data_IF_954171730464
#
_entry.id   IF_954171730464
#
_cell.length_a   1.000
_cell.length_b   1.000
_cell.length_c   1.000
_cell.angle_alpha   90.00
_cell.angle_beta   90.00
_cell.angle_gamma   90.00
#
_symmetry.space_group_name_H-M   'P 1'
#
loop_
_entity.id
_entity.type
_entity.pdbx_description
1 polymer ?
#
# COMPACT_ATOMS: atom_id res chain seq x y z
N UNK A 1 -27.38 -5.03 33.97
CA UNK A 1 -25.71 -4.70 34.05
C UNK A 1 -24.66 -5.22 33.04
N UNK A 2 -25.06 -6.27 33.06
CA UNK A 2 -23.91 -7.14 32.37
C UNK A 2 -23.65 -6.93 31.11
N UNK A 3 -24.91 -6.53 30.30
CA UNK A 3 -24.89 -6.18 28.94
C UNK A 3 -23.77 -5.10 28.34
N UNK A 4 -23.56 -3.96 29.28
CA UNK A 4 -22.91 -3.03 28.72
C UNK A 4 -21.09 -3.80 29.27
N UNK A 5 -20.92 -4.41 29.44
CA UNK A 5 -19.47 -5.25 29.67
C UNK A 5 -19.06 -5.86 28.77
N UNK A 6 -20.24 -6.61 27.80
CA UNK A 6 -20.33 -7.98 26.64
C UNK A 6 -20.17 -6.81 25.28
N UNK A 7 -20.34 -5.71 24.80
CA UNK A 7 -20.89 -4.80 24.06
C UNK A 7 -19.44 -4.16 24.18
N UNK A 8 -18.94 -3.34 25.34
CA UNK A 8 -17.49 -3.27 25.26
C UNK A 8 -17.08 -4.16 25.21
N UNK A 9 -16.47 -5.33 25.54
CA UNK A 9 -15.67 -6.28 24.65
C UNK A 9 -15.80 -6.49 23.76
N UNK A 10 -16.88 -6.26 22.63
CA UNK A 10 -17.30 -6.77 21.60
C UNK A 10 -16.39 -6.07 21.18
N UNK A 11 -16.60 -4.39 20.75
CA UNK A 11 -16.10 -3.49 20.13
C UNK A 11 -14.81 -3.23 20.13
N UNK A 12 -14.26 -3.52 21.18
CA UNK A 12 -12.92 -3.62 21.55
C UNK A 12 -12.44 -4.32 20.41
N UNK A 13 -12.60 -5.82 20.52
CA UNK A 13 -12.22 -6.94 19.39
C UNK A 13 -12.44 -6.75 18.25
N UNK A 14 -13.69 -5.93 17.70
CA UNK A 14 -13.80 -5.43 16.64
C UNK A 14 -12.78 -4.43 16.07
N UNK A 15 -12.50 -3.41 17.00
CA UNK A 15 -11.16 -2.25 16.76
C UNK A 15 -9.98 -2.96 17.08
N UNK A 16 -9.41 -3.69 17.41
CA UNK A 16 -8.29 -4.51 17.69
C UNK A 16 -8.27 -5.29 16.17
N UNK A 17 -9.26 -6.25 15.54
CA UNK A 17 -9.06 -7.14 14.49
C UNK A 17 -8.77 -5.59 12.87
N UNK A 18 -10.04 -4.81 13.00
CA UNK A 18 -9.56 -3.72 11.75
C UNK A 18 -8.41 -2.94 12.45
N UNK A 19 -7.80 -2.64 13.35
CA UNK A 19 -6.15 -2.01 13.29
C UNK A 19 -5.61 -2.82 13.07
N UNK A 20 -5.11 -4.43 13.44
CA UNK A 20 -4.12 -4.64 13.07
C UNK A 20 -4.33 -5.74 11.14
N UNK A 21 -5.46 -5.55 11.04
CA UNK A 21 -5.75 -5.79 9.40
C UNK A 21 -5.10 -4.79 8.92
N UNK A 22 -5.55 -3.17 9.31
CA UNK A 22 -4.97 -2.34 8.26
C UNK A 22 -3.67 -2.26 8.77
N UNK A 23 -3.42 -2.28 10.06
CA UNK A 23 -1.84 -2.27 10.39
C UNK A 23 -0.82 -2.74 9.31
N UNK A 24 -0.80 -4.58 8.99
CA UNK A 24 -0.73 -5.61 8.26
C UNK A 24 -0.52 -5.01 6.58
N UNK A 25 -1.57 -4.42 6.74
CA UNK A 25 -1.57 -4.18 5.03
C UNK A 25 -1.34 -2.90 4.09
N UNK A 26 -0.89 -1.79 5.29
CA UNK A 26 -0.03 -0.91 5.40
C UNK A 26 1.63 -0.94 5.27
N UNK A 27 1.53 -2.01 6.30
CA UNK A 27 3.41 -2.27 6.41
C UNK A 27 3.84 -3.51 5.29
N UNK A 28 2.65 -3.94 4.88
CA UNK A 28 3.18 -4.95 3.88
C UNK A 28 3.38 -3.80 2.44
N UNK A 29 2.24 -3.09 2.07
CA UNK A 29 2.10 -1.93 1.14
C UNK A 29 3.27 -1.33 0.68
N UNK A 30 3.55 -0.47 2.13
CA UNK A 30 4.41 0.34 2.01
C UNK A 30 5.77 -0.66 2.03
N UNK A 31 6.35 -1.37 2.22
CA UNK A 31 7.82 -2.12 2.42
C UNK A 31 8.04 -2.52 0.83
N UNK A 32 7.09 -2.91 0.37
CA UNK A 32 7.17 -3.43 -1.30
C UNK A 32 6.86 -2.85 -2.11
N UNK A 33 6.64 -1.38 -2.14
CA UNK A 33 6.80 -0.22 -2.49
C UNK A 33 8.59 -0.13 -2.82
N UNK A 34 8.48 -0.18 -1.18
CA UNK A 34 10.09 0.29 -0.59
C UNK A 34 11.34 -0.59 -1.32
N UNK A 35 10.79 -1.55 -1.39
CA UNK A 35 11.72 -3.07 -1.99
C UNK A 35 11.57 -2.85 -3.83
N UNK A 36 10.46 -2.57 -4.34
CA UNK A 36 10.81 -2.33 -5.84
C UNK A 36 9.75 -0.78 -6.15
N UNK A 37 10.72 0.23 -6.39
CA UNK A 37 10.02 1.78 -6.32
C UNK A 37 9.89 1.44 -8.00
N UNK A 38 10.92 1.34 -8.61
CA UNK A 38 10.89 0.57 -10.00
C UNK A 38 9.24 1.00 -10.93
N UNK A 39 8.81 -0.66 -10.62
CA UNK A 39 8.05 -1.33 -10.60
C UNK A 39 6.39 -0.39 -10.25
N UNK A 40 6.87 0.76 -9.17
CA UNK A 40 5.59 1.64 -8.70
C UNK A 40 5.66 2.57 -9.74
N UNK A 41 6.83 3.71 -10.13
CA UNK A 41 7.10 4.36 -10.71
C UNK A 41 6.41 3.79 -12.53
N UNK A 42 6.59 3.14 -12.82
CA UNK A 42 6.15 2.50 -14.31
C UNK A 42 4.70 2.33 -14.14
N UNK A 43 4.14 2.05 -12.98
CA UNK A 43 2.85 2.20 -12.83
C UNK A 43 2.11 3.49 -12.62
N UNK A 44 2.79 4.43 -12.07
CA UNK A 44 2.51 6.02 -11.74
C UNK A 44 2.12 6.44 -13.17
N UNK A 45 3.59 6.27 -13.69
CA UNK A 45 3.83 7.28 -15.43
C UNK A 45 2.44 6.78 -16.08
N UNK A 46 2.31 5.30 -16.26
CA UNK A 46 0.93 4.86 -16.95
C UNK A 46 -0.17 5.66 -16.62
N UNK A 47 -0.58 5.79 -15.16
CA UNK A 47 -1.80 6.79 -14.78
C UNK A 47 -1.60 7.94 -14.95
N UNK A 48 -0.39 8.75 -14.48
CA UNK A 48 -0.07 10.25 -15.54
C UNK A 48 -0.66 10.23 -17.23
N UNK A 49 -0.01 9.28 -17.82
CA UNK A 49 -0.08 8.97 -19.18
C UNK A 49 -1.55 9.40 -19.79
N UNK A 50 -1.89 8.87 -19.22
CA UNK A 50 -3.83 8.07 -19.21
C UNK A 50 -4.66 10.00 -18.99
N UNK A 51 -4.23 9.91 -18.10
CA UNK A 51 -4.53 12.01 -17.88
C UNK A 51 -3.79 12.99 -18.69
N UNK A 52 -3.26 12.38 -19.80
CA UNK A 52 -2.64 13.17 -20.67
C UNK A 52 -1.17 13.57 -20.27
N UNK A 53 -1.04 13.57 -19.13
CA UNK A 53 0.84 14.34 -18.64
C UNK A 53 1.78 13.27 -18.86
N UNK A 54 2.65 13.07 -19.82
CA UNK A 54 3.72 12.32 -20.03
C UNK A 54 5.09 12.74 -19.14
N UNK A 55 4.91 11.84 -17.94
CA UNK A 55 6.24 12.01 -17.13
C UNK A 55 6.16 10.45 -16.95
N UNK A 56 8.26 10.60 -17.63
CA UNK A 56 9.04 9.23 -18.02
C UNK A 56 9.43 8.93 -16.58
N UNK A 57 9.31 7.33 -16.96
CA UNK A 57 9.76 6.65 -15.54
C UNK A 57 11.12 6.92 -15.30
N UNK A 58 12.10 7.05 -14.33
CA UNK A 58 13.02 7.46 -13.28
C UNK A 58 12.59 8.84 -13.62
N UNK A 59 12.16 9.70 -13.61
CA UNK A 59 11.77 11.14 -13.39
C UNK A 59 11.91 11.36 -12.05
N UNK A 60 12.57 12.75 -11.22
CA UNK A 60 12.92 12.83 -9.91
C UNK A 60 11.19 12.89 -9.62
N UNK A 61 10.96 13.42 -9.73
CA UNK A 61 8.99 13.39 -9.66
C UNK A 61 8.55 12.33 -9.55
N UNK A 62 8.69 11.27 -9.97
CA UNK A 62 7.68 9.82 -9.56
C UNK A 62 8.65 9.29 -8.62
N UNK A 63 10.19 9.18 -8.85
CA UNK A 63 10.66 8.46 -7.75
C UNK A 63 10.50 9.41 -6.08
N UNK A 64 10.33 10.39 -6.24
CA UNK A 64 9.89 11.19 -4.66
C UNK A 64 8.73 10.80 -4.51
N UNK A 65 7.30 11.05 -5.33
CA UNK A 65 5.91 10.37 -5.21
C UNK A 65 6.04 9.23 -4.44
N UNK A 66 6.78 8.17 -5.42
CA UNK A 66 6.96 6.60 -4.99
C UNK A 66 7.46 6.35 -3.53
N UNK A 67 8.44 7.49 -3.36
CA UNK A 67 9.42 7.45 -1.77
C UNK A 67 8.06 8.03 -0.97
N UNK A 68 7.29 8.82 -0.90
CA UNK A 68 6.60 9.81 -0.01
C UNK A 68 5.35 8.86 0.13
N UNK A 69 4.73 8.08 -0.94
CA UNK A 69 3.58 7.41 -0.94
C UNK A 69 4.19 6.33 0.09
N UNK A 70 5.27 5.47 0.00
CA UNK A 70 5.87 3.85 0.60
C UNK A 70 6.12 4.23 2.23
N UNK A 71 6.71 5.45 2.32
CA UNK A 71 6.89 6.09 3.91
C UNK A 71 5.89 6.26 4.05
N UNK A 72 4.83 7.07 3.87
CA UNK A 72 3.43 7.65 4.12
C UNK A 72 2.61 6.17 4.38
N UNK A 73 2.61 4.80 3.79
CA UNK A 73 2.00 3.80 4.25
C UNK A 73 2.24 2.90 5.27
N UNK A 74 3.93 2.79 5.10
CA UNK A 74 4.73 2.10 6.10
C UNK A 74 4.76 3.01 7.87
N UNK A 75 4.91 4.33 7.60
CA UNK A 75 4.23 4.95 8.82
C UNK A 75 3.27 4.61 9.55
N UNK A 76 2.25 5.02 8.60
CA UNK A 76 0.63 4.61 9.32
C UNK A 76 0.40 3.10 9.78
N UNK A 77 1.25 2.51 8.71
CA UNK A 77 1.19 1.03 9.47
C UNK A 77 2.09 0.50 10.91
N UNK A 78 2.85 1.68 10.92
CA UNK A 78 3.61 1.34 12.18
C UNK A 78 2.49 1.56 13.20
N UNK A 79 2.60 2.81 13.33
CA UNK A 79 1.19 4.01 14.01
C UNK A 79 0.42 2.70 14.57
N UNK A 80 0.21 2.45 13.55
CA UNK A 80 -1.00 1.55 13.98
C UNK A 80 -1.18 0.37 14.80
N UNK A 81 0.09 -0.49 14.21
CA UNK A 81 0.54 -1.85 14.82
C UNK A 81 0.86 -1.52 16.26
N UNK A 82 1.42 -0.25 16.83
CA UNK A 82 2.09 -0.43 17.72
C UNK A 82 1.47 0.57 18.72
N UNK A 83 0.17 1.25 18.04
CA UNK A 83 -1.22 1.92 18.57
C UNK A 83 -0.49 2.98 19.23
N UNK A 84 0.42 4.12 18.12
CA UNK A 84 1.56 5.31 18.60
C UNK A 84 0.11 6.12 17.85
N UNK A 85 0.40 7.50 18.51
CA UNK A 85 -0.30 8.70 17.97
C UNK A 85 -1.82 8.50 17.53
N UNK A 86 -2.90 7.58 18.07
CA UNK A 86 -3.90 7.09 17.70
C UNK A 86 -5.33 8.13 16.90
N UNK A 87 -4.80 9.44 16.90
CA UNK A 87 -5.27 10.47 16.27
C UNK A 87 -4.71 10.38 14.67
N UNK A 88 -3.68 10.64 14.63
CA UNK A 88 -3.10 10.35 13.88
C UNK A 88 -3.60 9.45 12.54
N UNK A 89 -2.89 8.23 13.21
CA UNK A 89 -3.07 6.95 12.85
C UNK A 89 -4.35 6.69 12.23
N UNK A 90 -5.46 7.06 13.23
CA UNK A 90 -7.04 6.66 12.79
C UNK A 90 -7.14 8.21 11.60
N UNK A 91 -7.01 9.45 11.75
CA UNK A 91 -7.36 10.17 11.00
C UNK A 91 -6.53 10.16 9.11
N UNK A 92 -5.16 9.76 9.45
CA UNK A 92 -3.97 9.46 8.22
C UNK A 92 -4.92 8.12 7.66
N UNK A 93 -4.91 7.27 8.49
CA UNK A 93 -5.69 5.53 7.49
C UNK A 93 -6.76 6.03 7.14
N UNK A 94 -7.82 6.62 7.66
CA UNK A 94 -8.61 7.07 6.86
C UNK A 94 -8.69 7.64 5.91
N UNK A 95 -8.30 8.55 5.94
CA UNK A 95 -7.71 9.77 4.86
C UNK A 95 -7.30 8.96 3.55
N UNK A 96 -6.17 8.38 3.91
CA UNK A 96 -5.49 7.53 2.54
C UNK A 96 -6.41 6.69 2.55
N UNK A 97 -7.40 5.79 2.94
CA UNK A 97 -7.99 5.13 2.42
C UNK A 97 -9.40 5.01 1.89
N UNK A 98 -9.60 5.96 1.67
CA UNK A 98 -10.25 7.23 0.87
C UNK A 98 -10.34 7.42 0.08
N UNK A 99 -9.00 8.29 -0.08
CA UNK A 99 -8.43 8.53 -1.60
C UNK A 99 -8.05 7.40 -2.72
N UNK A 100 -7.52 6.21 -1.90
CA UNK A 100 -7.28 4.97 -2.41
C UNK A 100 -8.78 4.14 -2.96
N UNK A 101 -9.48 3.92 -2.33
CA UNK A 101 -11.01 3.62 -2.76
C UNK A 101 -11.25 4.21 -3.68
N UNK A 102 -11.30 6.01 -3.85
CA UNK A 102 -12.06 6.76 -4.79
C UNK A 102 -11.43 6.47 -6.05
N UNK A 103 -9.99 6.34 -6.06
CA UNK A 103 -8.67 5.97 -6.70
C UNK A 103 -9.17 4.66 -8.10
N UNK A 104 -9.47 3.56 -6.89
CA UNK A 104 -10.29 2.42 -7.32
C UNK A 104 -11.38 2.69 -7.96
N UNK A 105 -12.25 2.73 -7.57
CA UNK A 105 -13.63 3.27 -8.18
C UNK A 105 -13.48 3.90 -9.71
N UNK A 106 -12.76 4.79 -10.28
CA UNK A 106 -12.20 5.39 -11.15
C UNK A 106 -11.69 4.43 -12.03
N UNK A 107 -10.69 3.94 -11.38
CA UNK A 107 -10.03 2.64 -12.25
C UNK A 107 -10.73 1.21 -12.62
N UNK A 108 -11.64 1.05 -11.54
CA UNK A 108 -12.53 -0.05 -11.95
C UNK A 108 -13.74 0.47 -13.35
N UNK A 109 -13.85 1.32 -13.02
CA UNK A 109 -15.15 2.27 -14.43
C UNK A 109 -14.59 2.54 -15.25
N UNK A 110 -13.09 3.10 -15.72
CA UNK A 110 -12.62 3.14 -16.63
C UNK A 110 -11.60 2.30 -17.39
N UNK A 111 -10.70 1.48 -16.65
CA UNK A 111 -9.78 0.44 -17.26
C UNK A 111 -8.69 1.19 -17.69
N UNK A 112 -7.78 2.42 -17.42
CA UNK A 112 -7.06 2.84 -17.19
C UNK A 112 -5.83 1.80 -17.61
N UNK A 113 -5.60 0.75 -16.43
CA UNK A 113 -4.34 0.40 -16.16
C UNK A 113 -5.02 -1.47 -16.13
N UNK A 114 -4.15 -2.50 -15.96
CA UNK A 114 -4.58 -4.16 -15.64
C UNK A 114 -4.62 -4.04 -14.10
N UNK A 115 -3.74 -3.63 -13.50
CA UNK A 115 -3.93 -3.26 -11.84
C UNK A 115 -3.86 -2.03 -11.22
N UNK A 116 -4.03 -1.92 -10.31
CA UNK A 116 -4.15 -0.78 -9.36
C UNK A 116 -2.68 -0.39 -8.26
N UNK A 117 -1.91 -1.53 -8.69
CA UNK A 117 -0.16 -1.27 -8.26
C UNK A 117 -0.52 -0.67 -6.14
N UNK A 118 -1.82 -1.22 -5.73
CA UNK A 118 -1.69 -1.06 -4.33
C UNK A 118 -0.62 -1.51 -3.55
N UNK A 119 -0.02 -3.03 -3.48
CA UNK A 119 0.57 -3.93 -3.65
C UNK A 119 1.72 -4.17 -4.50
N UNK A 120 2.31 -2.59 -4.59
CA UNK A 120 3.43 -2.95 -5.97
C UNK A 120 3.08 -3.73 -7.25
N UNK A 121 3.99 -4.35 -7.33
CA UNK A 121 4.46 -5.41 -8.61
C UNK A 121 4.44 -7.10 -8.07
N UNK A 122 4.56 -7.17 -6.49
CA UNK A 122 4.53 -8.31 -5.60
C UNK A 122 2.90 -9.12 -5.72
N UNK A 123 1.83 -8.21 -5.86
CA UNK A 123 0.31 -8.94 -6.05
C UNK A 123 -0.22 -7.94 -7.20
N UNK A 124 -0.13 -8.85 -8.31
CA UNK A 124 -1.24 -8.09 -8.90
C UNK A 124 -2.52 -8.81 -8.91
N UNK A 125 -3.48 -7.73 -8.41
CA UNK A 125 -4.72 -8.46 -8.27
C UNK A 125 -5.84 -7.77 -9.53
N UNK A 126 -6.41 -8.43 -9.67
CA UNK A 126 -8.13 -8.07 -10.70
C UNK A 126 -8.45 -6.39 -9.85
N UNK A 127 -8.73 -5.42 -10.87
CA UNK A 127 -9.20 -4.25 -10.32
C UNK A 127 -10.62 -4.26 -9.63
N UNK A 128 -11.46 -5.60 -9.71
CA UNK A 128 -12.69 -5.93 -8.53
C UNK A 128 -12.35 -6.02 -7.70
N UNK A 129 -11.60 -7.38 -7.43
CA UNK A 129 -10.88 -7.64 -5.86
C UNK A 129 -10.17 -6.29 -5.56
N UNK A 130 -9.35 -5.68 -5.53
CA UNK A 130 -8.98 -4.32 -5.01
C UNK A 130 -9.97 -3.36 -4.66
N UNK A 131 -11.11 -3.63 -5.32
CA UNK A 131 -12.14 -2.61 -5.42
C UNK A 131 -12.93 -3.44 -4.18
N UNK A 132 -12.78 -4.57 -3.78
CA UNK A 132 -13.51 -5.01 -2.96
C UNK A 132 -13.10 -5.38 -1.03
N UNK A 133 -11.29 -5.33 -1.42
CA UNK A 133 -10.66 -5.01 -0.45
C UNK A 133 -10.09 -3.86 0.34
N UNK A 134 -10.24 -2.76 -0.68
CA UNK A 134 -10.64 -1.00 -0.37
C UNK A 134 -11.41 -0.72 0.33
N UNK A 135 -12.70 -1.50 -0.29
CA UNK A 135 -14.03 -1.12 0.77
C UNK A 135 -13.68 -1.65 2.11
N UNK A 136 -13.50 -3.15 2.18
CA UNK A 136 -12.92 -3.59 3.44
C UNK A 136 -12.39 -2.43 4.52
N UNK A 137 -10.97 -2.38 3.77
CA UNK A 137 -10.13 -1.66 4.53
C UNK A 137 -10.60 -0.32 5.28
N UNK A 138 -11.66 0.06 4.32
CA UNK A 138 -12.25 1.39 4.56
C UNK A 138 -13.09 1.49 5.66
N UNK A 139 -13.74 0.70 5.58
CA UNK A 139 -14.86 -0.03 6.54
C UNK A 139 -14.23 0.10 7.94
N UNK A 140 -13.07 -0.92 7.79
CA UNK A 140 -11.60 -0.93 9.20
C UNK A 140 -11.64 0.09 9.43
N UNK A 141 -10.98 1.24 8.73
CA UNK A 141 -10.74 2.80 9.13
C UNK A 141 -11.56 3.48 9.78
N UNK A 142 -12.59 3.55 9.21
CA UNK A 142 -14.36 4.12 9.56
C UNK A 142 -14.11 3.68 11.36
N UNK A 143 -13.86 2.26 11.54
CA UNK A 143 -13.97 1.67 12.75
C UNK A 143 -13.30 2.25 13.27
N UNK A 144 -11.86 1.98 13.56
CA UNK A 144 -10.59 2.53 14.24
C UNK A 144 -10.73 4.07 14.79
N UNK A 145 -11.06 4.94 13.40
CA UNK A 145 -11.28 5.96 13.87
C UNK A 145 -12.34 6.82 14.98
N UNK A 146 -13.85 5.62 14.28
CA UNK A 146 -14.79 6.24 15.77
C UNK A 146 -14.59 5.56 16.91
N UNK A 147 -13.93 4.15 16.91
CA UNK A 147 -13.70 3.60 18.19
C UNK A 147 -12.05 3.75 18.75
N UNK A 148 -11.16 5.16 18.20
CA UNK A 148 -10.07 5.13 18.52
C UNK A 148 -9.36 5.09 20.63
N UNK A 149 -10.70 4.79 21.07
CA UNK A 149 -10.63 4.51 22.39
C UNK A 149 -10.09 3.92 23.10
N UNK A 150 -10.72 3.34 22.03
CA UNK A 150 -10.46 1.30 22.31
C UNK A 150 -9.44 0.36 21.67
N UNK A 151 -8.70 1.47 20.84
CA UNK A 151 -7.11 1.12 19.41
C UNK A 151 -6.89 0.95 20.92
N UNK A 152 -4.98 -0.43 20.69
CA UNK A 152 -4.56 -0.95 21.00
C UNK A 152 -3.00 0.35 20.91
N UNK A 153 -3.00 0.35 22.76
CA UNK A 153 -1.29 1.51 22.73
C UNK A 153 -0.43 0.51 23.43
N UNK A 154 0.39 0.19 22.67
CA UNK A 154 2.06 -1.21 23.44
C UNK A 154 2.48 0.08 24.06
N UNK A 155 3.03 1.50 23.54
CA UNK A 155 4.40 2.45 23.58
C UNK A 155 3.68 3.35 24.25
N UNK A 156 4.49 3.76 25.20
CA UNK A 156 5.26 5.27 25.98
C UNK A 156 5.42 6.35 25.29
N UNK A 157 4.61 7.33 25.32
CA UNK A 157 4.98 8.71 24.34
C UNK A 157 6.08 9.16 24.64
N UNK A 158 6.80 9.07 24.85
CA UNK A 158 8.29 9.61 25.09
C UNK A 158 9.43 9.13 24.19
N UNK A 159 8.63 7.54 23.60
CA UNK A 159 9.62 6.75 22.96
C UNK A 159 8.74 6.51 21.39
N UNK A 160 7.58 7.17 21.25
CA UNK A 160 7.06 7.34 19.99
C UNK A 160 7.61 7.90 18.91
N UNK A 161 8.45 9.06 19.17
CA UNK A 161 9.24 9.93 18.31
C UNK A 161 10.36 9.05 18.00
N UNK A 162 11.13 8.43 18.65
CA UNK A 162 12.25 7.31 18.12
C UNK A 162 12.07 6.17 17.50
N UNK A 163 10.83 5.65 17.30
CA UNK A 163 10.65 4.40 16.65
C UNK A 163 9.99 5.12 15.30
N UNK A 164 9.08 6.33 15.40
CA UNK A 164 8.92 6.81 14.26
C UNK A 164 9.91 7.54 13.23
N UNK A 165 11.10 7.83 14.17
CA UNK A 165 12.40 8.46 13.58
C UNK A 165 13.13 7.02 13.09
N UNK A 166 13.10 6.19 13.73
CA UNK A 166 13.79 4.55 12.87
C UNK A 166 13.11 3.82 11.84
N UNK A 167 11.43 4.45 11.94
CA UNK A 167 10.97 3.37 10.70
C UNK A 167 11.03 4.03 9.38
N UNK A 168 10.84 5.70 9.31
CA UNK A 168 11.23 6.59 8.27
C UNK A 168 12.83 6.14 8.17
N UNK A 169 13.80 6.39 8.93
CA UNK A 169 14.99 6.28 8.57
C UNK A 169 15.62 4.81 7.89
N UNK A 170 14.65 3.72 8.37
CA UNK A 170 14.88 2.17 7.91
C UNK A 170 14.21 2.18 6.52
N UNK A 171 13.12 2.62 6.18
CA UNK A 171 12.59 2.23 4.85
C UNK A 171 13.00 3.17 3.66
N UNK A 172 13.75 4.63 4.25
CA UNK A 172 14.67 5.31 3.40
C UNK A 172 15.35 4.91 2.80
N UNK A 173 16.47 4.38 3.98
CA UNK A 173 17.52 3.41 3.28
C UNK A 173 17.55 1.92 2.66
N UNK A 174 16.56 1.37 2.80
CA UNK A 174 15.63 0.24 2.11
C UNK A 174 15.40 0.96 0.84
N UNK A 175 14.26 2.16 0.35
CA UNK A 175 14.16 2.48 -0.55
C UNK A 175 15.26 2.70 -1.50
N UNK A 176 16.46 3.82 -1.12
CA UNK A 176 17.51 4.77 -1.55
C UNK A 176 18.37 3.32 -1.83
N UNK A 177 18.42 2.09 -1.48
CA UNK A 177 19.25 1.03 -2.17
C UNK A 177 18.38 0.42 -2.97
N UNK A 178 17.30 0.21 -2.81
CA UNK A 178 17.03 -0.23 -4.42
C UNK A 178 16.60 0.76 -5.17
N UNK A 179 16.73 1.74 -5.31
CA UNK A 179 17.05 3.02 -6.72
C UNK A 179 18.23 2.59 -6.65
N UNK A 180 19.61 2.64 -5.74
CA UNK A 180 20.67 2.47 -6.38
C UNK A 180 21.16 1.51 -7.12
N UNK A 181 21.20 0.43 -6.36
CA UNK A 181 21.46 -0.85 -6.48
C UNK A 181 20.89 -1.86 -7.55
N UNK A 182 19.74 -2.11 -7.74
CA UNK A 182 18.71 -3.06 -8.31
C UNK A 182 17.83 -3.47 -7.18
N UNK A 183 16.86 -3.71 -7.44
CA UNK A 183 15.69 -3.88 -6.57
C UNK A 183 15.81 -5.08 -5.88
N UNK A 184 16.05 -5.43 -4.73
CA UNK A 184 16.09 -6.15 -3.85
C UNK A 184 15.61 -7.44 -4.13
N UNK A 185 13.85 -7.56 -4.46
CA UNK A 185 13.34 -7.92 -5.36
C UNK A 185 12.40 -8.05 -6.13
N UNK A 186 13.38 -8.61 -7.35
CA UNK A 186 12.25 -8.31 -8.74
C UNK A 186 10.94 -8.98 -8.74
N UNK A 187 9.78 -8.75 -8.56
CA UNK A 187 8.87 -9.08 -8.92
C UNK A 187 8.17 -9.12 -10.26
N UNK A 188 8.66 -8.42 -11.44
CA UNK A 188 8.36 -8.37 -12.67
C UNK A 188 8.98 -9.88 -13.29
N UNK A 189 7.77 -10.75 -13.96
CA UNK A 189 8.38 -11.93 -14.60
C UNK A 189 9.44 -11.67 -15.48
N UNK A 190 9.91 -11.08 -15.77
CA UNK A 190 11.12 -10.66 -16.47
C UNK A 190 13.05 -11.02 -15.61
N UNK A 191 13.58 -11.83 -14.87
CA UNK A 191 14.37 -12.39 -14.38
C UNK A 191 15.85 -11.24 -14.80
N UNK A 192 16.53 -11.03 -13.97
CA UNK A 192 17.80 -10.38 -14.65
C UNK A 192 18.71 -11.77 -15.17
N UNK A 193 19.03 -12.17 -16.73
CA UNK A 193 20.52 -13.22 -16.88
C UNK A 193 19.38 -14.15 -17.35
N UNK A 194 18.10 -14.16 -17.86
CA UNK A 194 17.25 -14.92 -18.92
C UNK A 194 17.15 -14.41 -20.22
N UNK A 195 17.54 -14.88 -21.07
CA UNK A 195 17.57 -14.07 -22.69
C UNK A 195 16.10 -13.70 -22.93
N UNK A 196 15.81 -12.60 -23.37
CA UNK A 196 14.32 -12.36 -23.47
C UNK A 196 13.63 -13.14 -24.74
N UNK A 197 14.65 -13.35 -25.55
CA UNK A 197 13.76 -14.61 -26.25
C UNK A 197 13.46 -16.04 -25.82
N UNK A 198 13.91 -16.23 -23.98
CA UNK A 198 13.34 -17.64 -23.77
C UNK A 198 12.10 -17.14 -22.90
N UNK A 199 12.09 -16.32 -22.09
CA UNK A 199 11.04 -15.32 -21.32
C UNK A 199 9.76 -15.10 -22.27
N UNK A 200 10.32 -15.13 -23.52
CA UNK A 200 8.68 -14.73 -24.90
C UNK A 200 8.55 -16.19 -25.16
N UNK A 201 9.73 -17.63 -25.41
CA UNK A 201 8.64 -18.60 -25.38
C UNK A 201 8.49 -19.11 -24.38
N UNK A 202 8.54 -18.73 -23.33
CA UNK A 202 7.36 -19.71 -22.21
C UNK A 202 6.20 -19.20 -21.69
N UNK A 203 5.86 -17.65 -22.55
CA UNK A 203 4.62 -17.41 -22.89
C UNK A 203 3.62 -17.63 -24.28
N UNK A 204 4.44 -18.52 -24.61
CA UNK A 204 3.87 -18.69 -26.40
C UNK A 204 1.99 -19.13 -26.03
N UNK A 205 1.95 -20.14 -24.47
CA UNK A 205 0.37 -20.34 -24.60
C UNK A 205 -0.51 -19.01 -23.98
N UNK A 206 -0.30 -17.91 -24.23
CA UNK A 206 -1.03 -16.85 -23.94
C UNK A 206 -1.57 -16.23 -25.44
N UNK A 207 -2.22 -16.85 -26.06
CA UNK A 207 -3.18 -16.36 -27.40
C UNK A 207 -3.68 -15.27 -26.83
N UNK A 208 -3.06 -14.07 -27.97
CA UNK A 208 -3.13 -12.45 -28.10
C UNK A 208 -4.06 -12.86 -29.09
N UNK A 209 -5.81 -12.72 -28.58
CA UNK A 209 -6.68 -12.48 -29.33
C UNK A 209 -6.28 -10.26 -29.28
N UNK A 210 -6.05 -10.44 -30.63
CA UNK A 210 -6.44 -8.81 -31.40
C UNK A 210 -7.76 -9.05 -32.18
N UNK A 211 -8.89 -8.54 -30.92
CA UNK A 211 -9.81 -7.94 -32.01
C UNK A 211 -9.31 -7.00 -32.73
N UNK A 212 -9.82 -7.08 -34.05
CA UNK A 212 -9.74 -6.09 -35.05
C UNK A 212 -10.92 -4.86 -34.41
#
# INVERSE_FOLDING_TARGET
MPKSKVTYAILRTITLLSQWLLAGTFLFSGFVKALDPMGMEHKLAAYFTHWGINLPAGSLYLDVAVLLLALAEFTLGVYLLLGMRKRVAAIGSFAFMLVMTLLTIYIYAFNPVADCGCFGTAITLTNGETLAKNIVLLACAFIVLTQRRHSLRIITVHTQWLLSLYAMVYLLGVTLFSLHYLPLMEFTPYETGISILEAMKGKQNMSFIYEK
#
